data_IF_349439778397
#
_entry.id   IF_349439778397
#
_cell.length_a   1.000
_cell.length_b   1.000
_cell.length_c   1.000
_cell.angle_alpha   90.00
_cell.angle_beta   90.00
_cell.angle_gamma   90.00
#
_symmetry.space_group_name_H-M   'P 1'
#
loop_
_entity.id
_entity.type
_entity.pdbx_description
1 polymer ?
#
# COMPACT_ATOMS: atom_id res chain seq x y z
N UNK A 1 -4.67 -15.27 -5.93
CA UNK A 1 -5.65 -16.35 -5.80
C UNK A 1 -6.40 -16.00 -7.24
N UNK A 2 -6.75 -17.31 -7.98
CA UNK A 2 -7.51 -17.85 -8.31
C UNK A 2 -8.67 -18.54 -8.63
N UNK A 3 -10.29 -18.49 -8.60
CA UNK A 3 -11.38 -19.11 -8.47
C UNK A 3 -11.16 -20.50 -9.30
N UNK A 4 -10.38 -21.15 -9.37
CA UNK A 4 -10.45 -22.08 -10.41
C UNK A 4 -10.45 -23.97 -9.28
N UNK A 5 -10.65 -24.74 -10.11
CA UNK A 5 -11.00 -25.91 -9.59
C UNK A 5 -9.53 -26.58 -8.92
N UNK A 6 -8.67 -26.41 -10.02
CA UNK A 6 -7.31 -27.00 -10.14
C UNK A 6 -5.80 -25.90 -9.73
N UNK A 7 -5.29 -26.38 -8.97
CA UNK A 7 -4.25 -25.58 -7.91
C UNK A 7 -2.98 -25.19 -9.24
N UNK A 8 -2.62 -23.89 -9.56
CA UNK A 8 -1.38 -24.01 -10.59
C UNK A 8 -0.33 -24.60 -9.47
N UNK A 9 1.09 -25.65 -11.15
CA UNK A 9 2.15 -26.13 -10.66
C UNK A 9 2.79 -24.49 -10.09
N UNK A 10 3.06 -24.62 -8.80
CA UNK A 10 3.89 -23.34 -8.45
C UNK A 10 5.42 -24.14 -7.45
N UNK A 11 6.70 -23.44 -7.49
CA UNK A 11 7.20 -23.75 -6.53
C UNK A 11 6.82 -23.17 -5.17
N UNK A 12 6.86 -23.64 -4.16
CA UNK A 12 6.65 -23.55 -2.93
C UNK A 12 6.46 -21.72 -2.45
N UNK A 13 8.13 -21.63 -2.98
CA UNK A 13 8.76 -20.34 -2.57
C UNK A 13 9.51 -20.01 -3.57
N UNK A 14 10.41 -18.78 -3.70
CA UNK A 14 11.22 -18.12 -4.41
C UNK A 14 12.28 -18.65 -4.62
N UNK A 15 12.89 -19.39 -3.41
CA UNK A 15 14.40 -20.30 -3.37
C UNK A 15 14.17 -21.61 -3.96
N UNK A 16 13.15 -22.29 -3.69
CA UNK A 16 12.31 -23.62 -4.04
C UNK A 16 12.63 -23.47 -6.33
N UNK A 17 11.96 -22.02 -6.34
CA UNK A 17 11.75 -21.94 -7.64
C UNK A 17 13.33 -21.79 -8.60
N UNK A 18 14.00 -20.97 -8.07
CA UNK A 18 15.37 -20.84 -8.26
C UNK A 18 16.55 -22.20 -7.94
N UNK A 19 16.21 -23.10 -6.94
CA UNK A 19 16.91 -23.90 -6.84
C UNK A 19 16.10 -25.19 -7.81
N UNK A 20 15.48 -25.28 -8.44
CA UNK A 20 14.60 -26.14 -9.39
C UNK A 20 15.15 -25.56 -10.97
N UNK A 21 15.37 -23.84 -11.14
CA UNK A 21 16.17 -23.51 -12.37
C UNK A 21 17.57 -24.07 -12.20
N UNK A 22 18.62 -23.71 -11.50
CA UNK A 22 20.09 -24.13 -11.39
C UNK A 22 20.20 -25.05 -10.57
N UNK A 23 19.56 -26.46 -10.57
CA UNK A 23 19.81 -27.94 -10.14
C UNK A 23 20.97 -27.66 -8.83
N UNK A 24 22.17 -27.80 -8.77
CA UNK A 24 23.51 -27.94 -7.43
C UNK A 24 24.45 -26.94 -7.88
N UNK A 25 24.15 -25.73 -9.23
CA UNK A 25 25.38 -25.10 -9.15
C UNK A 25 24.85 -23.88 -8.48
N UNK A 26 26.48 -23.18 -7.94
CA UNK A 26 25.83 -21.88 -7.33
C UNK A 26 25.89 -21.07 -7.88
N UNK A 27 25.24 -19.62 -7.42
CA UNK A 27 24.43 -18.71 -7.93
C UNK A 27 24.91 -17.65 -7.69
N UNK A 28 25.30 -16.34 -8.77
CA UNK A 28 25.78 -15.29 -8.83
C UNK A 28 25.11 -14.45 -8.53
N UNK A 29 24.66 -13.81 -7.54
CA UNK A 29 23.63 -12.45 -7.34
C UNK A 29 24.20 -11.06 -7.58
N UNK A 30 23.63 -10.18 -7.88
CA UNK A 30 23.80 -9.17 -7.75
C UNK A 30 23.95 -8.03 -6.07
N UNK A 31 25.10 -7.60 -6.17
CA UNK A 31 24.65 -6.79 -4.38
C UNK A 31 23.64 -5.71 -4.30
N UNK A 32 22.88 -5.63 -4.92
CA UNK A 32 21.87 -4.82 -4.77
C UNK A 32 20.16 -5.68 -4.89
N UNK A 33 20.40 -7.10 -5.06
CA UNK A 33 19.48 -8.20 -4.24
C UNK A 33 19.24 -7.91 -3.10
N UNK A 34 17.93 -7.38 -2.49
CA UNK A 34 17.94 -7.21 -1.26
C UNK A 34 18.25 -8.50 -0.10
N UNK A 35 18.98 -8.11 0.82
CA UNK A 35 19.21 -9.01 2.15
C UNK A 35 18.13 -10.03 2.24
N UNK A 36 17.12 -9.58 2.69
CA UNK A 36 15.60 -10.38 2.83
C UNK A 36 15.78 -11.84 1.64
N UNK A 37 15.77 -11.72 0.39
CA UNK A 37 15.91 -12.07 -0.72
C UNK A 37 16.47 -13.73 -0.78
N UNK A 38 18.28 -12.15 -0.25
CA UNK A 38 19.34 -13.19 -0.55
C UNK A 38 19.27 -14.48 0.39
N UNK A 39 19.03 -14.29 1.63
CA UNK A 39 18.88 -15.02 3.02
C UNK A 39 17.87 -15.82 2.82
N UNK A 40 16.50 -15.70 1.96
CA UNK A 40 15.81 -16.57 1.38
C UNK A 40 16.22 -17.59 0.38
N UNK A 41 16.64 -17.08 -0.68
CA UNK A 41 17.26 -18.02 -1.63
C UNK A 41 18.21 -18.93 -0.90
N UNK A 42 19.74 -18.16 -0.24
CA UNK A 42 20.14 -18.92 0.39
C UNK A 42 20.53 -20.09 1.15
N UNK A 43 18.89 -20.54 1.63
CA UNK A 43 18.27 -21.63 2.21
C UNK A 43 18.39 -22.47 1.43
N UNK A 44 18.49 -22.71 0.11
CA UNK A 44 18.26 -23.42 -0.90
C UNK A 44 19.05 -24.14 -1.85
N UNK A 45 19.88 -23.03 -2.25
CA UNK A 45 21.39 -23.19 -2.98
C UNK A 45 22.47 -21.82 -2.38
N UNK A 46 23.74 -22.13 -3.02
CA UNK A 46 24.94 -21.54 -2.55
C UNK A 46 24.86 -20.40 -3.47
N UNK A 47 25.20 -19.13 -2.88
CA UNK A 47 25.13 -17.96 -3.28
C UNK A 47 26.64 -17.13 -3.31
N UNK A 48 27.22 -16.21 -4.29
CA UNK A 48 27.83 -15.30 -4.31
C UNK A 48 27.46 -14.50 -4.47
N UNK A 49 27.98 -13.10 -3.92
CA UNK A 49 27.82 -11.80 -4.15
C UNK A 49 28.98 -11.16 -5.37
N UNK A 50 28.54 -11.08 -7.13
CA UNK A 50 29.38 -10.56 -7.58
C UNK A 50 29.27 -9.30 -8.23
N UNK A 51 30.66 -8.68 -8.51
CA UNK A 51 30.50 -7.05 -8.58
C UNK A 51 31.00 -6.07 -7.29
N UNK A 52 31.27 -5.22 -7.61
CA UNK A 52 31.00 -3.61 -6.72
C UNK A 52 29.88 -3.31 -6.36
N UNK A 53 29.87 -2.89 -4.89
CA UNK A 53 28.18 -1.89 -4.77
C UNK A 53 28.26 -0.54 -5.48
N UNK A 54 27.58 -0.40 -6.31
CA UNK A 54 26.94 0.82 -6.93
C UNK A 54 26.70 1.77 -5.85
N UNK A 55 27.93 2.76 -5.48
CA UNK A 55 27.08 4.34 -5.03
C UNK A 55 26.34 5.25 -5.51
N UNK A 56 25.57 5.74 -5.41
CA UNK A 56 25.19 6.39 -5.73
C UNK A 56 25.53 7.88 -5.38
N UNK A 57 25.62 9.11 -6.75
CA UNK A 57 26.33 10.17 -6.46
C UNK A 57 25.51 11.27 -5.59
N UNK A 58 25.52 11.31 -4.15
CA UNK A 58 25.03 11.55 -3.05
C UNK A 58 25.72 12.68 -2.40
N UNK A 59 25.49 13.50 -1.95
CA UNK A 59 26.24 14.69 -0.72
C UNK A 59 26.04 13.94 0.41
N UNK A 60 27.15 13.56 1.67
CA UNK A 60 27.08 13.14 3.05
C UNK A 60 26.55 14.48 3.80
N UNK A 61 25.83 13.96 4.78
CA UNK A 61 25.39 15.67 5.54
C UNK A 61 24.48 15.05 6.63
N UNK A 62 24.16 16.28 7.62
CA UNK A 62 23.13 15.82 8.65
C UNK A 62 21.86 16.49 8.63
N UNK A 63 20.82 16.56 8.64
CA UNK A 63 19.52 17.28 9.09
C UNK A 63 19.10 17.04 10.46
N UNK A 64 18.78 18.42 11.64
CA UNK A 64 18.06 17.90 12.82
C UNK A 64 16.92 17.38 12.73
N UNK A 65 16.79 16.69 13.75
CA UNK A 65 15.24 16.26 13.83
C UNK A 65 13.97 17.04 14.03
N UNK A 66 14.26 18.46 14.40
CA UNK A 66 13.55 19.19 14.35
C UNK A 66 12.75 19.95 13.12
N UNK A 67 14.35 20.27 12.39
CA UNK A 67 14.28 20.31 11.07
C UNK A 67 13.58 19.56 10.19
N UNK A 68 13.49 18.05 10.28
CA UNK A 68 12.50 17.26 9.62
C UNK A 68 11.20 17.39 9.83
N UNK A 69 10.99 17.79 11.12
CA UNK A 69 9.28 17.92 12.26
C UNK A 69 8.65 18.91 11.05
N UNK A 70 9.49 19.79 11.28
CA UNK A 70 9.35 21.49 10.91
C UNK A 70 9.16 21.47 9.02
N UNK A 71 10.09 20.81 8.45
CA UNK A 71 9.44 20.68 7.10
C UNK A 71 8.75 20.20 6.73
N UNK A 72 8.00 18.53 7.24
CA UNK A 72 6.36 18.11 7.09
C UNK A 72 5.72 18.69 7.33
N UNK A 73 5.90 19.36 9.08
CA UNK A 73 4.43 20.57 9.12
C UNK A 73 4.52 21.82 7.91
N UNK A 74 5.48 22.17 7.54
CA UNK A 74 4.98 22.98 6.31
C UNK A 74 4.34 22.48 5.14
N UNK A 75 4.80 21.25 4.92
CA UNK A 75 4.09 20.53 3.56
C UNK A 75 2.71 20.03 3.79
N UNK A 76 2.02 19.84 5.13
CA UNK A 76 0.55 19.26 5.73
C UNK A 76 -0.29 20.83 5.59
N UNK A 77 0.47 21.49 6.36
CA UNK A 77 0.00 23.17 6.53
C UNK A 77 -0.81 23.47 4.79
N UNK A 78 0.29 22.95 3.89
CA UNK A 78 -0.19 23.53 2.51
C UNK A 78 -1.96 22.93 1.98
N UNK A 79 -1.97 21.85 2.76
CA UNK A 79 -3.03 20.93 1.68
C UNK A 79 -4.02 21.04 3.21
N UNK A 80 -4.09 21.07 4.17
CA UNK A 80 -5.05 21.77 5.44
C UNK A 80 -6.30 22.36 5.03
N UNK A 81 -5.83 23.54 4.51
CA UNK A 81 -7.26 24.27 3.99
C UNK A 81 -8.24 23.28 3.20
N UNK A 82 -7.88 22.65 1.68
CA UNK A 82 -8.43 21.34 1.41
C UNK A 82 -8.97 20.41 1.87
N UNK A 83 -8.07 19.75 2.47
CA UNK A 83 -8.87 18.98 3.27
C UNK A 83 -9.46 19.15 4.13
N UNK A 84 -10.27 20.37 4.89
CA UNK A 84 -11.03 20.82 5.54
C UNK A 84 -12.08 21.21 5.24
N UNK A 85 -12.33 21.65 3.56
CA UNK A 85 -13.28 21.90 2.94
C UNK A 85 -13.63 21.04 2.31
N UNK A 86 -13.64 19.92 2.08
CA UNK A 86 -13.71 18.13 1.41
C UNK A 86 -14.15 18.00 2.72
N UNK A 87 -13.68 17.95 3.88
CA UNK A 87 -14.54 17.35 5.40
C UNK A 87 -16.02 18.15 5.71
N UNK A 88 -16.01 19.42 5.04
CA UNK A 88 -17.34 20.35 5.87
C UNK A 88 -18.39 19.79 4.52
N UNK A 89 -17.83 19.71 3.15
CA UNK A 89 -18.97 19.88 2.03
C UNK A 89 -19.13 18.02 2.17
N UNK A 90 -18.23 17.48 2.35
CA UNK A 90 -19.20 15.50 2.68
C UNK A 90 -19.68 15.41 4.02
N UNK A 91 -20.62 14.81 4.10
CA UNK A 91 -21.22 14.51 5.61
C UNK A 91 -20.94 13.27 6.23
N UNK A 92 -20.33 12.64 5.42
CA UNK A 92 -19.41 11.00 5.81
C UNK A 92 -18.29 11.41 6.73
N UNK A 93 -17.66 12.39 6.06
CA UNK A 93 -15.93 12.48 6.84
C UNK A 93 -16.11 13.82 7.86
N UNK A 94 -17.49 14.55 8.09
CA UNK A 94 -16.90 15.28 9.18
C UNK A 94 -17.06 15.03 10.54
N UNK A 95 -17.19 14.03 11.10
CA UNK A 95 -16.21 12.92 12.55
C UNK A 95 -14.58 13.56 11.97
N UNK A 96 -13.76 13.63 11.34
CA UNK A 96 -13.02 13.68 10.89
C UNK A 96 -12.12 15.44 11.02
N UNK A 97 -13.21 15.98 11.21
CA UNK A 97 -12.80 17.38 11.14
C UNK A 97 -12.19 18.09 12.82
N UNK A 98 -12.41 17.46 14.18
CA UNK A 98 -11.83 17.82 15.51
C UNK A 98 -10.20 17.12 15.14
N UNK A 99 -9.95 16.62 14.57
CA UNK A 99 -8.86 15.40 14.44
C UNK A 99 -7.59 16.17 13.22
N UNK A 100 -7.99 17.06 12.31
CA UNK A 100 -7.36 18.14 11.60
C UNK A 100 -5.89 18.48 12.45
N UNK A 101 -6.35 18.88 13.51
CA UNK A 101 -5.40 19.70 14.23
C UNK A 101 -4.69 18.70 15.58
N UNK A 102 -6.00 17.84 15.88
CA UNK A 102 -5.35 16.81 17.15
C UNK A 102 -4.11 16.02 16.77
N UNK A 103 -4.40 15.59 15.63
CA UNK A 103 -3.20 14.19 14.82
C UNK A 103 -2.07 15.27 14.56
N UNK A 104 -2.28 16.47 14.48
CA UNK A 104 -0.94 17.32 13.56
C UNK A 104 0.74 17.36 14.43
N UNK A 105 0.33 16.55 15.67
CA UNK A 105 2.06 16.28 15.98
C UNK A 105 2.40 14.91 15.71
N UNK A 106 3.92 15.94 15.66
CA UNK A 106 4.95 14.91 14.49
C UNK A 106 5.88 13.89 16.04
N UNK A 107 5.39 12.70 15.83
CA UNK A 107 6.30 11.85 16.90
C UNK A 107 7.23 10.72 16.04
N UNK A 108 7.92 11.42 15.36
CA UNK A 108 8.45 10.37 14.56
C UNK A 108 9.94 9.71 14.98
N UNK A 109 10.39 10.69 15.37
CA UNK A 109 11.69 10.31 16.15
C UNK A 109 11.65 9.50 17.71
N UNK A 110 10.42 9.95 18.47
CA UNK A 110 9.46 9.34 19.91
C UNK A 110 9.53 8.06 19.66
N UNK A 111 8.45 7.91 18.73
CA UNK A 111 7.98 6.85 18.39
C UNK A 111 9.48 5.74 17.87
N UNK A 112 10.10 5.86 17.28
CA UNK A 112 11.25 5.34 16.82
C UNK A 112 12.39 5.09 17.74
N UNK A 113 12.38 6.19 18.56
CA UNK A 113 13.39 5.62 19.69
C UNK A 113 12.73 4.10 20.34
N UNK A 114 11.33 3.76 20.60
CA UNK A 114 10.84 3.44 21.16
C UNK A 114 10.58 1.93 20.56
N UNK A 115 10.88 1.66 19.32
CA UNK A 115 10.93 0.97 18.18
C UNK A 115 12.35 0.44 18.61
N UNK A 116 13.62 1.18 18.77
CA UNK A 116 14.85 0.84 18.88
C UNK A 116 15.15 0.58 20.37
N UNK A 117 14.53 0.98 21.43
CA UNK A 117 14.48 0.68 22.61
C UNK A 117 14.17 -1.08 22.48
N UNK A 118 12.73 -1.35 22.23
CA UNK A 118 11.99 -2.91 21.85
C UNK A 118 13.20 -4.17 21.43
N UNK A 119 13.67 -3.60 20.31
CA UNK A 119 14.30 -4.37 19.26
C UNK A 119 15.92 -4.60 19.95
N UNK A 120 16.04 -3.66 20.97
CA UNK A 120 17.24 -3.52 21.38
C UNK A 120 18.75 -3.11 20.53
N UNK A 121 18.37 -2.21 19.03
CA UNK A 121 19.60 -1.70 18.76
C UNK A 121 19.69 -0.52 18.82
N UNK A 122 20.76 0.34 18.55
CA UNK A 122 21.41 1.32 19.16
C UNK A 122 20.87 2.90 17.92
N UNK A 123 20.95 2.32 16.31
CA UNK A 123 20.04 3.02 15.69
C UNK A 123 19.29 2.34 14.72
N UNK A 124 18.68 3.17 13.87
CA UNK A 124 17.94 2.87 12.32
C UNK A 124 18.71 2.81 11.50
N UNK A 125 18.95 1.96 10.20
CA UNK A 125 19.27 1.95 9.02
C UNK A 125 18.61 2.18 7.98
N UNK A 126 18.35 3.26 6.71
CA UNK A 126 17.54 2.76 5.80
C UNK A 126 18.00 3.24 4.84
N UNK A 127 18.01 2.24 3.82
CA UNK A 127 18.23 2.54 2.35
C UNK A 127 17.07 2.63 1.07
N UNK A 128 15.61 2.86 1.62
CA UNK A 128 15.22 2.54 0.95
C UNK A 128 14.36 4.24 0.63
N UNK A 129 13.53 4.28 -0.75
CA UNK A 129 13.73 5.62 -0.52
C UNK A 129 12.64 6.29 0.12
N UNK A 130 11.78 5.92 0.48
CA UNK A 130 10.55 6.52 1.70
C UNK A 130 11.18 6.48 2.80
N UNK A 131 12.17 5.06 3.15
CA UNK A 131 12.64 5.04 4.51
C UNK A 131 13.82 6.68 4.57
N UNK A 132 14.57 6.55 3.67
CA UNK A 132 15.24 7.74 3.53
C UNK A 132 14.60 9.92 3.45
N UNK A 133 13.50 9.00 2.92
CA UNK A 133 12.43 10.50 3.04
C UNK A 133 11.80 11.01 4.26
N UNK A 134 11.35 9.42 5.12
CA UNK A 134 10.84 9.65 6.26
C UNK A 134 12.11 10.68 7.33
N UNK A 135 12.77 9.76 7.25
CA UNK A 135 14.06 10.17 8.10
C UNK A 135 14.87 11.64 7.97
N UNK A 136 15.04 12.22 6.78
CA UNK A 136 15.49 13.46 6.71
C UNK A 136 14.20 14.56 6.04
N UNK A 137 13.24 13.94 5.52
CA UNK A 137 12.56 14.93 4.77
C UNK A 137 13.04 15.70 3.30
N UNK A 138 13.62 14.73 3.15
CA UNK A 138 14.50 14.96 1.72
C UNK A 138 13.94 14.48 0.19
N UNK A 139 13.52 14.54 -0.64
CA UNK A 139 12.67 13.98 -1.41
C UNK A 139 13.83 13.29 -2.71
N UNK A 140 13.27 12.34 -3.15
CA UNK A 140 13.95 11.85 -4.18
C UNK A 140 15.49 11.42 -3.97
N UNK A 141 15.75 11.20 -2.39
CA UNK A 141 17.36 10.97 -2.54
C UNK A 141 17.67 9.65 -2.12
N UNK A 142 18.55 9.24 -3.46
CA UNK A 142 19.31 8.03 -3.06
C UNK A 142 20.42 8.07 -2.14
N UNK A 143 21.06 6.58 -1.95
CA UNK A 143 21.54 6.71 -0.70
C UNK A 143 20.95 5.96 0.71
N UNK A 144 21.50 6.46 1.61
CA UNK A 144 21.19 5.60 2.91
C UNK A 144 20.97 6.80 4.27
N UNK A 145 20.10 6.53 5.40
CA UNK A 145 19.97 7.58 6.65
C UNK A 145 20.44 6.67 7.69
N UNK A 146 20.93 7.45 8.78
CA UNK A 146 21.06 6.76 9.73
C UNK A 146 20.47 7.28 11.06
N UNK A 147 19.12 6.68 11.73
CA UNK A 147 18.91 7.61 13.08
C UNK A 147 19.78 6.64 14.44
N UNK A 148 20.65 7.58 15.24
CA UNK A 148 21.00 6.68 16.48
C UNK A 148 19.85 7.58 17.17
N UNK A 149 19.27 6.32 18.39
CA UNK A 149 18.30 6.38 19.18
C UNK A 149 18.98 7.59 20.35
N UNK A 150 17.79 8.79 20.57
CA UNK A 150 18.00 9.99 21.37
C UNK A 150 18.69 10.82 20.57
N UNK A 151 19.18 10.88 19.34
CA UNK A 151 20.04 11.76 19.15
C UNK A 151 18.88 13.14 18.30
N UNK A 152 19.47 14.01 18.02
CA UNK A 152 18.88 15.36 17.88
C UNK A 152 19.44 15.45 16.08
N UNK A 153 19.89 14.51 15.79
CA UNK A 153 19.91 14.49 13.96
C UNK A 153 19.50 13.51 13.40
N UNK A 154 20.16 13.28 12.33
CA UNK A 154 20.13 12.29 11.44
C UNK A 154 21.07 12.68 10.17
N UNK A 155 21.74 11.47 10.16
CA UNK A 155 23.03 11.38 8.90
C UNK A 155 22.77 10.72 7.55
N UNK A 156 23.11 11.20 6.69
CA UNK A 156 22.71 10.65 4.95
C UNK A 156 24.00 10.93 4.55
N UNK A 157 23.61 9.75 3.42
CA UNK A 157 24.81 9.79 2.51
C UNK A 157 24.85 8.39 1.55
N UNK A 158 25.98 8.33 0.50
CA UNK A 158 26.03 7.06 -0.48
C UNK A 158 26.15 6.30 0.48
N UNK A 159 26.86 5.57 1.54
CA UNK A 159 27.01 4.30 2.00
C UNK A 159 26.77 4.30 3.24
N UNK A 160 26.20 2.86 3.97
CA UNK A 160 25.63 2.83 4.99
C UNK A 160 26.64 2.57 5.96
N UNK A 161 28.06 1.69 5.50
CA UNK A 161 29.39 1.37 5.86
C UNK A 161 29.53 2.77 6.49
N UNK A 162 30.00 3.48 5.76
CA UNK A 162 30.39 5.15 6.16
C UNK A 162 29.96 5.74 7.68
N UNK A 163 28.19 5.82 7.32
CA UNK A 163 27.93 5.97 7.82
C UNK A 163 27.66 5.52 9.74
N UNK A 164 27.41 4.47 9.69
CA UNK A 164 27.59 3.52 10.78
C UNK A 164 28.67 3.35 11.56
N UNK A 165 29.74 3.47 10.71
CA UNK A 165 31.11 3.77 10.83
C UNK A 165 32.07 4.99 12.16
N UNK A 166 30.89 5.90 11.08
CA UNK A 166 31.19 7.44 11.88
C UNK A 166 30.57 7.77 12.64
N UNK A 167 29.53 6.98 12.98
CA UNK A 167 28.15 7.05 14.18
C UNK A 167 28.61 6.15 15.60
N UNK A 168 29.58 5.26 15.10
CA UNK A 168 29.99 3.95 16.23
C UNK A 168 29.08 3.39 17.15
N UNK A 169 27.85 2.61 16.03
CA UNK A 169 27.43 2.15 16.85
C UNK A 169 26.87 0.72 16.21
N UNK A 170 26.70 -0.35 16.86
CA UNK A 170 27.13 -1.92 17.00
C UNK A 170 26.22 -2.68 16.53
N UNK A 171 24.94 -2.47 16.75
CA UNK A 171 23.65 -3.14 16.68
C UNK A 171 22.63 -2.04 15.69
N UNK A 172 22.16 -2.34 14.53
CA UNK A 172 21.87 -1.59 13.98
C UNK A 172 20.38 -2.18 13.01
N UNK A 173 19.46 -1.44 13.56
CA UNK A 173 18.25 -1.81 12.82
C UNK A 173 17.94 -1.49 11.67
N UNK A 174 17.81 -2.63 10.68
CA UNK A 174 18.32 -2.67 8.83
C UNK A 174 16.64 -2.81 8.47
N UNK A 175 16.60 -2.50 6.99
CA UNK A 175 15.37 -2.58 6.71
C UNK A 175 15.88 -3.73 5.19
N UNK A 176 16.18 -4.68 5.64
CA UNK A 176 15.99 -5.73 5.04
C UNK A 176 16.08 -6.01 4.01
N UNK A 177 14.81 -5.35 3.41
CA UNK A 177 13.84 -5.45 2.26
C UNK A 177 14.43 -4.39 1.56
N UNK A 178 15.30 -3.38 1.56
CA UNK A 178 15.90 -2.23 1.08
C UNK A 178 17.36 -2.42 1.29
N UNK A 179 17.81 -2.95 1.82
CA UNK A 179 19.48 -3.13 2.03
C UNK A 179 19.78 -4.21 1.19
N UNK A 180 20.92 -3.77 0.18
CA UNK A 180 21.31 -4.51 -0.26
C UNK A 180 22.57 -5.49 -0.15
N UNK A 181 22.55 -6.83 -0.57
CA UNK A 181 23.40 -7.73 0.31
C UNK A 181 24.72 -6.76 0.05
N UNK A 182 25.09 -6.68 -0.61
CA UNK A 182 26.52 -5.99 -0.61
C UNK A 182 26.60 -4.95 0.54
N UNK A 183 26.01 -4.02 0.74
CA UNK A 183 26.30 -3.29 1.86
C UNK A 183 25.92 -3.37 2.89
N UNK A 184 25.60 -5.12 3.16
CA UNK A 184 25.26 -5.56 4.11
C UNK A 184 26.31 -6.41 4.88
N UNK A 185 27.46 -7.29 3.81
CA UNK A 185 28.59 -7.67 4.18
C UNK A 185 29.31 -6.62 4.40
N UNK A 186 29.64 -5.51 3.63
CA UNK A 186 30.52 -4.29 4.53
C UNK A 186 30.25 -3.80 6.28
N UNK A 187 29.00 -3.92 6.30
CA UNK A 187 28.40 -3.67 7.68
C UNK A 187 28.99 -4.67 8.45
N UNK A 188 28.53 -6.13 7.95
CA UNK A 188 29.27 -6.93 9.22
C UNK A 188 30.88 -7.42 8.91
N UNK A 189 31.21 -6.93 7.84
CA UNK A 189 33.14 -6.81 8.14
C UNK A 189 33.55 -5.93 9.11
N UNK A 190 32.80 -4.90 8.90
CA UNK A 190 32.95 -3.74 10.38
C UNK A 190 32.39 -4.24 11.53
N UNK A 191 32.14 -5.59 11.79
CA UNK A 191 31.66 -5.93 12.89
C UNK A 191 30.32 -5.94 13.43
N UNK A 192 29.38 -4.99 13.00
CA UNK A 192 28.16 -4.37 12.76
C UNK A 192 26.99 -5.46 12.85
N UNK A 193 26.15 -5.86 14.42
CA UNK A 193 25.40 -6.43 14.00
C UNK A 193 23.60 -6.54 13.55
N UNK A 194 23.61 -6.88 12.42
CA UNK A 194 22.38 -6.09 11.62
C UNK A 194 20.89 -6.94 12.96
N UNK A 195 19.90 -6.45 12.78
CA UNK A 195 18.92 -6.48 13.28
C UNK A 195 17.93 -6.29 12.51
N UNK A 196 17.37 -7.29 11.96
CA UNK A 196 16.21 -7.59 10.58
C UNK A 196 15.09 -6.64 11.59
N UNK A 197 14.57 -5.96 10.77
CA UNK A 197 13.24 -4.35 11.24
C UNK A 197 12.92 -4.43 9.99
N UNK A 198 12.61 -4.23 8.49
CA UNK A 198 11.65 -4.24 8.00
C UNK A 198 10.26 -3.97 8.63
N UNK A 199 9.71 -5.53 8.94
CA UNK A 199 8.28 -5.26 9.68
C UNK A 199 8.19 -3.98 10.69
N UNK A 200 9.01 -4.06 11.70
CA UNK A 200 9.10 -2.65 12.75
C UNK A 200 8.95 -1.35 12.59
N UNK A 201 10.10 -1.27 11.25
CA UNK A 201 10.19 0.11 10.83
C UNK A 201 8.70 0.50 9.71
N UNK A 202 8.26 -0.63 8.68
CA UNK A 202 6.98 -0.36 8.04
C UNK A 202 6.05 -0.13 9.32
N UNK A 203 5.78 -1.03 10.79
CA UNK A 203 4.70 -0.94 11.56
C UNK A 203 5.04 0.35 11.99
N UNK A 204 5.85 1.36 11.97
CA UNK A 204 6.14 2.26 12.81
C UNK A 204 5.81 4.11 12.22
N UNK A 205 5.64 3.32 10.41
CA UNK A 205 5.05 4.61 9.59
C UNK A 205 3.31 4.02 9.72
N UNK A 206 3.08 2.99 9.41
CA UNK A 206 1.63 2.71 9.30
C UNK A 206 1.43 3.61 10.65
N UNK A 207 1.50 3.14 11.85
CA UNK A 207 0.97 3.87 13.04
C UNK A 207 0.98 5.18 13.44
N UNK A 208 2.12 5.73 12.72
CA UNK A 208 1.99 7.35 12.68
C UNK A 208 0.89 8.00 11.44
N UNK A 209 0.67 7.18 9.91
CA UNK A 209 0.50 8.15 8.93
C UNK A 209 -0.83 8.96 9.13
N UNK A 210 -1.84 8.39 10.37
CA UNK A 210 -2.72 9.66 10.71
C UNK A 210 -2.55 10.87 10.70
N UNK A 211 -1.09 10.97 11.07
CA UNK A 211 -0.61 12.82 11.13
C UNK A 211 -0.50 13.27 9.86
N UNK A 212 -0.62 13.03 9.01
CA UNK A 212 -0.68 13.15 7.55
C UNK A 212 -2.21 13.26 7.10
N UNK A 213 -3.44 12.96 8.00
CA UNK A 213 -4.67 13.53 7.75
C UNK A 213 -5.19 14.19 6.57
N UNK A 214 -4.82 15.60 6.70
CA UNK A 214 -5.20 16.04 5.25
C UNK A 214 -4.41 15.76 4.17
N UNK A 215 -3.60 14.98 3.92
CA UNK A 215 -3.22 14.23 3.23
C UNK A 215 -3.90 12.84 2.65
N UNK A 216 -4.27 12.36 3.97
CA UNK A 216 -5.19 11.13 3.49
C UNK A 216 -6.44 11.08 3.04
N UNK A 217 -7.34 12.42 3.67
CA UNK A 217 -8.32 12.69 2.92
C UNK A 217 -7.80 13.35 1.48
N UNK A 218 -7.61 14.03 1.14
CA UNK A 218 -7.08 14.44 -0.01
C UNK A 218 -6.97 13.43 -1.25
N UNK A 219 -6.18 12.53 -0.82
CA UNK A 219 -5.86 11.79 -1.86
C UNK A 219 -7.12 10.35 -1.89
N UNK A 220 -7.35 10.37 -0.91
CA UNK A 220 -8.46 9.10 -0.71
C UNK A 220 -9.66 9.33 -1.70
N UNK A 221 -10.27 11.14 -1.60
CA UNK A 221 -11.25 11.48 -2.37
C UNK A 221 -11.03 11.77 -3.43
N UNK A 222 -9.64 12.25 -4.07
CA UNK A 222 -9.46 12.19 -5.58
C UNK A 222 -9.37 10.88 -6.61
N UNK A 223 -8.89 9.92 -5.44
CA UNK A 223 -8.87 8.61 -5.92
C UNK A 223 -10.50 7.84 -6.12
N UNK A 224 -11.28 8.06 -5.22
CA UNK A 224 -12.76 7.87 -5.18
C UNK A 224 -13.36 8.84 -6.48
N UNK A 225 -13.39 9.98 -6.37
CA UNK A 225 -13.87 10.19 -7.64
C UNK A 225 -13.36 10.23 -8.86
N UNK A 226 -12.10 9.78 -9.23
CA UNK A 226 -11.32 9.61 -10.62
C UNK A 226 -11.42 8.04 -10.69
N UNK A 227 -11.86 7.02 -9.91
CA UNK A 227 -12.12 5.78 -10.05
C UNK A 227 -13.53 5.73 -10.52
N UNK A 228 -14.28 6.37 -9.93
CA UNK A 228 -16.04 6.75 -10.49
C UNK A 228 -16.33 7.49 -11.68
N UNK A 229 -15.48 8.26 -12.09
CA UNK A 229 -15.26 9.03 -13.27
C UNK A 229 -14.76 8.14 -14.61
N UNK A 230 -13.70 7.55 -14.48
CA UNK A 230 -13.35 6.30 -15.06
C UNK A 230 -13.83 5.04 -15.70
N UNK A 231 -14.74 4.78 -14.58
CA UNK A 231 -15.80 3.64 -15.06
C UNK A 231 -17.12 3.99 -15.74
N UNK A 232 -17.58 5.30 -14.93
CA UNK A 232 -18.20 5.81 -15.89
C UNK A 232 -17.63 6.48 -17.05
N UNK A 233 -16.90 6.97 -17.41
CA UNK A 233 -16.61 7.08 -19.16
C UNK A 233 -16.09 5.56 -19.58
N UNK A 234 -16.20 4.65 -18.96
CA UNK A 234 -15.97 3.44 -19.09
C UNK A 234 -17.35 2.76 -20.03
N UNK A 235 -18.34 2.90 -19.13
CA UNK A 235 -19.39 2.72 -19.01
C UNK A 235 -20.74 3.40 -20.23
N UNK A 236 -20.23 4.37 -20.62
CA UNK A 236 -20.98 5.45 -21.17
C UNK A 236 -20.35 5.26 -22.68
N UNK A 237 -19.07 4.96 -23.11
CA UNK A 237 -18.35 4.13 -24.21
C UNK A 237 -18.73 2.90 -24.85
N UNK A 238 -18.69 2.42 -23.90
CA UNK A 238 -19.22 0.80 -24.07
C UNK A 238 -20.96 0.89 -24.69
N UNK A 239 -21.68 1.42 -24.19
CA UNK A 239 -23.00 2.12 -24.48
C UNK A 239 -23.31 2.40 -25.71
N UNK A 240 -22.67 3.69 -25.73
CA UNK A 240 -22.67 3.84 -27.11
C UNK A 240 -21.82 3.73 -28.19
N UNK A 241 -21.39 2.50 -28.24
CA UNK A 241 -20.11 1.79 -28.99
C UNK A 241 -19.14 2.48 -29.48
N UNK A 242 -18.54 3.06 -28.67
CA UNK A 242 -17.20 4.08 -29.14
C UNK A 242 -15.91 2.88 -28.58
N UNK A 243 -15.13 3.36 -29.72
CA UNK A 243 -13.92 2.56 -30.19
C UNK A 243 -13.26 3.03 -28.56
N UNK A 244 -12.79 1.87 -28.05
CA UNK A 244 -11.58 2.57 -26.55
C UNK A 244 -11.12 1.28 -26.46
N UNK A 245 -9.72 1.86 -25.11
CA UNK A 245 -8.81 0.90 -24.66
C UNK A 245 -8.67 0.66 -23.53
N UNK A 246 -8.02 -0.46 -22.67
CA UNK A 246 -7.57 -0.10 -21.59
C UNK A 246 -6.92 1.15 -20.98
N UNK A 247 -5.86 1.40 -21.98
CA UNK A 247 -4.77 2.75 -21.86
C UNK A 247 -5.96 4.33 -21.83
N UNK A 248 -7.32 4.31 -22.83
CA UNK A 248 -7.50 5.27 -22.58
C UNK A 248 -9.01 5.50 -21.17
N UNK A 249 -8.82 4.63 -20.55
CA UNK A 249 -9.83 3.99 -19.41
C UNK A 249 -8.55 4.64 -18.19
N UNK A 250 -7.93 4.17 -18.16
CA UNK A 250 -6.35 5.10 -17.22
C UNK A 250 -6.40 6.27 -17.40
N UNK A 251 -6.48 6.92 -18.87
CA UNK A 251 -5.97 8.50 -18.73
C UNK A 251 -7.72 9.11 -18.38
N UNK A 252 -8.65 8.57 -18.11
CA UNK A 252 -9.51 8.61 -18.68
C UNK A 252 -9.71 9.01 -16.41
N UNK A 253 -8.93 8.35 -15.90
CA UNK A 253 -8.76 7.71 -14.14
C UNK A 253 -7.72 9.14 -14.13
N UNK A 254 -6.85 9.42 -14.59
CA UNK A 254 -6.01 10.59 -14.28
C UNK A 254 -6.27 11.37 -14.86
N UNK A 255 -6.80 11.56 -15.71
CA UNK A 255 -7.39 13.27 -16.19
C UNK A 255 -8.66 13.44 -15.31
N UNK A 256 -9.36 12.76 -14.88
CA UNK A 256 -10.45 12.63 -13.89
C UNK A 256 -9.66 12.96 -11.91
N UNK A 257 -8.65 12.28 -11.81
CA UNK A 257 -7.68 13.19 -10.47
C UNK A 257 -6.80 14.36 -10.76
N UNK A 258 -6.40 14.46 -11.93
CA UNK A 258 -5.92 16.24 -12.02
C UNK A 258 -7.30 17.46 -12.24
N UNK A 259 -8.20 16.84 -12.36
CA UNK A 259 -9.14 18.03 -12.73
C UNK A 259 -9.96 18.37 -11.29
N UNK A 260 -10.07 17.29 -10.51
CA UNK A 260 -10.40 16.91 -8.85
C UNK A 260 -8.87 17.95 -8.37
N UNK A 261 -7.68 17.87 -8.76
CA UNK A 261 -6.36 18.66 -7.76
C UNK A 261 -6.55 20.06 -8.13
N UNK A 262 -7.24 20.23 -9.20
CA UNK A 262 -7.62 21.91 -9.76
C UNK A 262 -8.68 22.63 -8.92
N UNK A 263 -9.84 21.31 -8.93
CA UNK A 263 -10.96 22.20 -8.33
C UNK A 263 -10.35 22.57 -6.68
N UNK A 264 -9.60 22.06 -6.61
CA UNK A 264 -9.33 22.25 -4.93
C UNK A 264 -8.34 22.81 -4.49
N UNK A 265 -7.11 23.32 -5.30
CA UNK A 265 -6.00 24.45 -5.56
C UNK A 265 -4.88 23.86 -5.54
N UNK A 266 -5.11 22.42 -5.40
CA UNK A 266 -3.82 21.21 -5.30
C UNK A 266 -3.13 20.55 -6.80
N UNK A 267 -3.32 21.85 -7.61
CA UNK A 267 -2.76 21.42 -9.05
C UNK A 267 -1.10 21.10 -9.35
N UNK A 268 -0.95 19.93 -9.70
CA UNK A 268 0.39 19.22 -9.21
C UNK A 268 0.54 18.86 -8.16
N UNK A 269 0.01 18.79 -7.03
CA UNK A 269 0.16 17.50 -6.37
C UNK A 269 -0.30 16.42 -5.64
N UNK A 270 -1.41 15.97 -6.47
CA UNK A 270 -1.93 15.01 -6.79
C UNK A 270 -1.14 13.66 -8.05
N UNK A 271 -0.48 12.98 -7.78
CA UNK A 271 0.20 11.89 -9.23
C UNK A 271 0.05 10.69 -8.78
N UNK A 272 -0.45 9.91 -10.46
CA UNK A 272 -0.21 8.49 -10.13
C UNK A 272 0.54 7.72 -8.97
N UNK A 273 0.20 6.98 -8.08
CA UNK A 273 0.97 6.31 -7.19
C UNK A 273 1.16 4.23 -7.97
N UNK A 274 0.62 3.60 -8.28
CA UNK A 274 0.11 2.95 -9.13
C UNK A 274 -1.78 2.82 -10.21
N UNK A 275 -1.37 2.28 -11.11
CA UNK A 275 -2.55 1.23 -11.55
C UNK A 275 -2.73 0.27 -12.61
N UNK A 276 -3.29 -0.56 -11.63
CA UNK A 276 -3.79 -1.85 -12.41
C UNK A 276 -4.82 -1.38 -13.55
N UNK A 277 -5.27 -1.54 -14.48
CA UNK A 277 -6.00 -1.36 -15.45
C UNK A 277 -6.62 -2.79 -16.23
N UNK A 278 -7.41 -3.72 -16.47
CA UNK A 278 -7.51 -4.59 -17.35
C UNK A 278 -9.32 -4.65 -17.08
N UNK A 279 -9.03 -5.44 -18.73
CA UNK A 279 -10.42 -6.48 -18.81
C UNK A 279 -10.52 -7.75 -18.71
N UNK A 280 -11.43 -8.25 -17.83
CA UNK A 280 -11.70 -9.69 -17.35
C UNK A 280 -11.36 -10.56 -18.34
N UNK A 281 -11.87 -10.35 -19.94
CA UNK A 281 -11.87 -11.36 -21.01
C UNK A 281 -10.03 -11.34 -21.41
N UNK A 282 -9.67 -10.30 -21.10
CA UNK A 282 -7.45 -10.33 -21.05
C UNK A 282 -6.97 -11.30 -20.15
N UNK A 283 -7.56 -10.82 -18.75
CA UNK A 283 -6.56 -11.05 -17.79
C UNK A 283 -7.49 -11.04 -16.87
N UNK A 284 -7.60 -12.55 -15.62
CA UNK A 284 -7.83 -11.89 -14.15
C UNK A 284 -7.33 -11.53 -13.03
N UNK A 285 -5.87 -11.50 -13.39
CA UNK A 285 -4.77 -11.08 -12.98
C UNK A 285 -4.72 -9.68 -13.34
N UNK A 286 -4.37 -9.13 -11.84
CA UNK A 286 -4.00 -7.64 -11.69
C UNK A 286 -3.01 -7.31 -13.07
N UNK A 287 -3.15 -6.36 -14.09
CA UNK A 287 -2.23 -6.14 -15.34
C UNK A 287 -2.54 -4.63 -15.11
N UNK A 288 -1.24 -3.97 -15.82
CA UNK A 288 -1.28 -2.56 -16.18
C UNK A 288 -2.02 -2.37 -17.37
N UNK A 289 -2.54 -1.78 -18.16
CA UNK A 289 -3.29 -1.06 -18.89
C UNK A 289 -2.40 -1.30 -20.27
N UNK A 290 -3.19 -1.75 -21.46
CA UNK A 290 -2.55 -2.22 -22.44
C UNK A 290 -3.81 -1.67 -23.37
N UNK A 291 -3.11 -1.40 -25.77
CA UNK A 291 -4.07 -1.32 -26.18
C UNK A 291 -5.29 -2.53 -26.54
N UNK A 292 -5.67 -3.16 -25.46
CA UNK A 292 -6.35 -4.46 -25.43
C UNK A 292 -8.09 -3.51 -25.63
N UNK A 293 -8.64 -3.95 -26.46
CA UNK A 293 -10.03 -3.43 -26.63
C UNK A 293 -11.25 -3.55 -25.46
N UNK A 294 -12.04 -2.24 -25.50
CA UNK A 294 -12.96 -2.09 -24.28
C UNK A 294 -13.72 -2.37 -25.13
N UNK A 295 -15.33 -2.77 -25.09
CA UNK A 295 -16.31 -2.86 -25.73
C UNK A 295 -17.44 -3.54 -25.53
N UNK A 296 -18.73 -3.58 -26.48
CA UNK A 296 -19.49 -4.74 -25.57
C UNK A 296 -19.60 -6.19 -25.55
N UNK A 297 -18.18 -6.24 -25.94
CA UNK A 297 -17.91 -7.83 -25.56
C UNK A 297 -17.06 -8.02 -24.20
N UNK A 298 -17.05 -6.76 -23.48
CA UNK A 298 -15.99 -6.51 -22.14
C UNK A 298 -16.98 -7.53 -21.83
N UNK A 299 -16.74 -8.19 -20.46
CA UNK A 299 -17.26 -9.15 -19.04
C UNK A 299 -17.23 -7.79 -18.05
N UNK A 300 -15.82 -7.70 -17.79
CA UNK A 300 -15.75 -6.92 -16.39
C UNK A 300 -14.71 -6.06 -17.09
N UNK A 301 -14.57 -4.48 -16.17
CA UNK A 301 -13.25 -3.50 -16.24
C UNK A 301 -12.27 -3.53 -15.25
N UNK A 302 -11.76 -4.12 -14.93
CA UNK A 302 -11.84 -3.59 -13.20
C UNK A 302 -10.15 -2.48 -13.22
N UNK A 303 -10.39 -1.87 -12.60
CA UNK A 303 -9.46 -0.50 -12.27
C UNK A 303 -9.08 -0.58 -10.67
N UNK A 304 -7.71 -0.92 -10.08
CA UNK A 304 -7.66 -1.07 -9.01
C UNK A 304 -6.32 0.03 -8.68
N UNK A 305 -6.41 0.85 -8.46
CA UNK A 305 -5.26 2.22 -8.41
C UNK A 305 -5.14 2.83 -6.95
N UNK A 306 -4.05 3.53 -7.15
CA UNK A 306 -4.11 4.34 -5.77
C UNK A 306 -3.17 5.90 -6.45
N UNK A 307 -3.31 7.17 -5.87
CA UNK A 307 -2.76 8.31 -6.23
C UNK A 307 -1.70 8.90 -4.60
N UNK A 308 -0.74 9.32 -5.08
CA UNK A 308 -0.01 10.07 -4.20
C UNK A 308 -0.67 11.51 -3.74
N UNK A 309 -0.58 11.98 -2.98
CA UNK A 309 -0.20 13.22 -2.32
C UNK A 309 0.99 13.63 -2.10
N UNK A 310 1.78 14.91 -3.24
CA UNK A 310 3.21 15.31 -2.77
C UNK A 310 3.16 16.74 -2.79
N UNK A 311 4.09 16.76 -1.72
CA UNK A 311 4.29 18.18 -1.65
C UNK A 311 6.39 19.00 -1.04
N UNK A 312 5.99 19.53 -2.50
CA UNK A 312 7.98 20.18 -2.44
C UNK A 312 8.47 18.62 -2.65
N UNK A 313 7.79 17.89 -3.45
CA UNK A 313 8.45 16.32 -3.42
C UNK A 313 8.49 15.11 -2.45
N UNK A 314 7.58 15.76 -1.05
CA UNK A 314 7.21 14.74 -0.31
C UNK A 314 6.27 14.69 -0.95
N UNK A 315 6.45 12.55 -0.50
CA UNK A 315 4.81 11.90 -0.48
C UNK A 315 4.49 11.90 0.92
N UNK A 316 3.05 12.79 1.05
CA UNK A 316 2.51 12.85 2.25
C UNK A 316 1.48 11.60 2.52
N UNK A 317 0.70 11.45 1.64
CA UNK A 317 -0.19 9.95 1.70
C UNK A 317 -0.37 9.39 0.23
N UNK A 318 -0.44 8.26 0.69
CA UNK A 318 -0.84 7.30 -0.70
C UNK A 318 -2.45 6.91 -0.46
N UNK A 319 -3.07 6.21 -1.60
CA UNK A 319 -4.36 5.50 -1.44
C UNK A 319 -4.55 4.42 -2.24
N UNK A 320 -5.47 3.66 -2.02
CA UNK A 320 -5.18 2.02 -2.59
C UNK A 320 -6.91 1.73 -2.75
N UNK A 321 -7.66 2.10 -3.38
CA UNK A 321 -9.30 1.48 -4.28
C UNK A 321 -9.62 0.79 -5.45
N UNK A 322 -10.47 -0.22 -5.69
CA UNK A 322 -10.64 -0.41 -6.47
C UNK A 322 -12.04 -0.03 -7.11
N UNK A 323 -12.55 -0.28 -8.41
CA UNK A 323 -13.70 -0.28 -8.79
C UNK A 323 -14.21 -1.08 -10.08
N UNK A 324 -14.97 -1.90 -10.41
CA UNK A 324 -15.49 -2.46 -11.90
C UNK A 324 -16.43 -2.11 -12.11
N UNK A 325 -16.57 -1.58 -14.05
CA UNK A 325 -17.23 -1.83 -14.86
C UNK A 325 -17.68 -3.06 -15.27
N UNK A 326 -18.72 -3.80 -15.29
CA UNK A 326 -19.52 -4.88 -15.65
C UNK A 326 -20.13 -4.81 -16.36
N UNK A 327 -20.50 -5.20 -17.93
CA UNK A 327 -21.13 -5.22 -18.92
C UNK A 327 -23.15 -6.03 -18.53
N UNK A 328 -22.97 -6.67 -17.55
CA UNK A 328 -24.20 -7.31 -17.60
C UNK A 328 -24.61 -7.02 -16.65
N UNK A 329 -26.35 -7.45 -15.97
CA UNK A 329 -26.90 -7.04 -14.95
C UNK A 329 -26.44 -8.31 -13.49
N UNK A 330 -26.33 -9.22 -14.06
CA UNK A 330 -25.95 -10.50 -12.74
C UNK A 330 -24.55 -10.11 -12.32
N UNK A 331 -23.58 -10.17 -13.17
CA UNK A 331 -22.24 -9.28 -12.61
C UNK A 331 -22.45 -7.67 -11.78
N UNK A 332 -23.28 -6.76 -12.22
CA UNK A 332 -23.44 -5.93 -11.66
C UNK A 332 -24.46 -5.82 -10.31
N UNK A 333 -25.16 -7.22 -10.31
CA UNK A 333 -25.83 -7.73 -8.52
C UNK A 333 -24.23 -8.12 -8.54
N UNK A 334 -23.74 -9.21 -8.72
CA UNK A 334 -22.79 -9.77 -7.95
C UNK A 334 -21.82 -8.70 -7.12
N UNK A 335 -21.49 -7.49 -8.45
CA UNK A 335 -20.45 -6.33 -7.72
C UNK A 335 -21.21 -5.48 -6.86
N UNK A 336 -22.51 -5.27 -6.35
CA UNK A 336 -22.95 -4.14 -5.90
C UNK A 336 -23.19 -5.37 -4.18
N UNK A 337 -23.31 -6.47 -4.28
CA UNK A 337 -22.64 -7.80 -3.17
C UNK A 337 -21.84 -7.04 -2.10
N UNK A 338 -20.67 -7.38 -3.04
CA UNK A 338 -19.24 -7.45 -2.91
C UNK A 338 -18.72 -6.05 -2.10
N UNK A 339 -19.02 -4.83 -2.48
CA UNK A 339 -19.23 -3.39 -2.20
C UNK A 339 -19.98 -3.10 -0.85
N UNK A 340 -21.40 -3.90 -0.77
CA UNK A 340 -21.98 -3.62 0.08
C UNK A 340 -21.52 -4.65 1.24
N UNK A 341 -20.66 -5.46 1.16
CA UNK A 341 -20.13 -6.59 2.33
C UNK A 341 -19.18 -5.48 2.75
N UNK A 342 -17.94 -4.91 1.73
CA UNK A 342 -16.28 -4.03 1.97
C UNK A 342 -17.43 -2.73 3.25
N UNK A 343 -18.11 -2.51 2.12
CA UNK A 343 -18.54 -0.91 3.34
C UNK A 343 -19.06 -1.32 4.71
N UNK A 344 -19.98 -2.74 4.76
CA UNK A 344 -20.50 -3.16 6.06
C UNK A 344 -19.30 -3.37 6.80
N UNK A 345 -18.55 -3.92 6.32
CA UNK A 345 -17.18 -4.54 6.95
C UNK A 345 -16.47 -3.18 7.58
N UNK A 346 -15.97 -1.99 6.91
CA UNK A 346 -15.71 -0.90 7.43
C UNK A 346 -16.54 -0.39 8.25
N UNK A 347 -17.93 0.11 8.60
CA UNK A 347 -18.63 0.79 9.67
C UNK A 347 -18.82 -0.21 10.50
N UNK A 348 -19.13 -1.68 10.58
CA UNK A 348 -19.55 -2.57 11.90
C UNK A 348 -18.79 -3.12 12.33
N UNK A 349 -17.25 -3.67 11.69
CA UNK A 349 -16.20 -4.82 12.34
C UNK A 349 -14.58 -4.00 12.65
N UNK A 350 -14.49 -2.96 11.26
CA UNK A 350 -13.26 -2.19 11.46
C UNK A 350 -13.95 -1.31 12.66
N UNK A 351 -13.18 -1.48 13.65
CA UNK A 351 -13.31 -0.82 14.82
C UNK A 351 -12.37 -0.95 15.71
N UNK A 352 -11.96 -0.04 16.97
CA UNK A 352 -10.69 0.03 18.06
C UNK A 352 -11.13 -1.03 18.52
N UNK A 353 -9.83 -1.90 18.49
CA UNK A 353 -9.78 -3.32 19.10
C UNK A 353 -10.17 -4.82 18.62
N UNK A 354 -10.73 -4.07 17.45
CA UNK A 354 -11.09 -5.38 16.34
C UNK A 354 -9.99 -6.34 15.99
N UNK A 355 -9.59 -7.61 16.42
CA UNK A 355 -8.34 -8.25 15.68
C UNK A 355 -8.56 -8.79 14.23
N UNK A 356 -7.31 -8.98 13.72
CA UNK A 356 -7.44 -8.47 12.35
C UNK A 356 -7.69 -9.56 11.75
N UNK A 357 -7.50 -11.16 12.31
CA UNK A 357 -8.23 -12.25 11.95
C UNK A 357 -9.48 -12.60 12.30
N UNK A 358 -10.02 -11.64 13.02
CA UNK A 358 -11.43 -11.78 13.29
C UNK A 358 -11.88 -11.17 12.48
N UNK A 359 -11.50 -9.80 11.66
CA UNK A 359 -12.39 -9.35 10.71
C UNK A 359 -11.93 -9.34 9.41
N UNK A 360 -11.16 -10.65 8.95
CA UNK A 360 -10.82 -11.26 7.93
C UNK A 360 -11.91 -12.48 8.54
N UNK A 361 -12.45 -13.53 9.04
CA UNK A 361 -13.27 -13.80 9.51
C UNK A 361 -14.80 -13.79 8.54
N UNK A 362 -15.21 -12.72 9.58
CA UNK A 362 -16.31 -12.01 9.45
C UNK A 362 -16.67 -11.53 8.01
N UNK A 363 -15.75 -11.21 7.07
CA UNK A 363 -15.33 -10.80 5.55
C UNK A 363 -16.34 -12.38 5.03
N UNK A 364 -14.85 -13.32 5.40
CA UNK A 364 -15.49 -14.87 4.91
C UNK A 364 -17.16 -15.22 5.08
N UNK A 365 -17.52 -15.44 6.18
CA UNK A 365 -18.77 -15.29 6.52
C UNK A 365 -20.24 -14.48 5.97
N UNK A 366 -19.78 -13.57 5.87
CA UNK A 366 -20.68 -12.66 5.10
C UNK A 366 -20.54 -12.83 3.83
N UNK A 367 -19.63 -13.31 3.28
CA UNK A 367 -19.00 -13.47 1.41
C UNK A 367 -20.10 -15.06 1.56
N UNK A 368 -20.41 -15.71 2.89
CA UNK A 368 -20.77 -17.25 2.74
C UNK A 368 -22.39 -17.36 2.80
N UNK A 369 -22.78 -16.41 3.51
CA UNK A 369 -24.24 -15.90 3.84
C UNK A 369 -24.91 -15.56 2.29
N UNK A 370 -23.94 -14.43 1.91
CA UNK A 370 -24.47 -14.40 0.59
C UNK A 370 -24.59 -15.11 -0.83
N UNK A 371 -24.03 -16.29 -0.53
CA UNK A 371 -24.10 -17.27 -1.45
C UNK A 371 -25.35 -17.68 -2.34
N UNK A 372 -26.55 -17.74 -1.68
CA UNK A 372 -27.42 -17.94 -2.54
C UNK A 372 -27.73 -16.68 -3.71
N UNK A 373 -27.54 -15.46 -3.80
CA UNK A 373 -27.22 -14.17 -4.24
C UNK A 373 -26.52 -14.28 -5.24
N UNK A 374 -25.00 -14.70 -4.53
CA UNK A 374 -23.97 -15.09 -5.52
C UNK A 374 -24.12 -16.16 -6.46
N UNK A 375 -24.66 -17.03 -6.20
CA UNK A 375 -25.32 -18.24 -6.74
C UNK A 375 -26.14 -18.31 -8.16
N UNK A 376 -27.20 -17.07 -7.72
CA UNK A 376 -28.72 -16.89 -8.71
C UNK A 376 -27.64 -15.74 -9.55
N UNK A 377 -26.77 -15.12 -9.10
CA UNK A 377 -26.07 -14.15 -9.93
C UNK A 377 -25.03 -15.12 -11.25
N UNK A 378 -24.56 -16.33 -10.79
CA UNK A 378 -23.73 -17.56 -11.55
C UNK A 378 -22.22 -16.72 -10.93
N UNK A 379 -21.90 -16.21 -9.54
CA UNK A 379 -21.13 -15.80 -9.47
C UNK A 379 -19.99 -16.71 -8.61
N UNK A 380 -20.98 -17.65 -8.29
CA UNK A 380 -20.43 -18.56 -6.46
C UNK A 380 -19.73 -19.51 -7.58
N UNK A 381 -18.59 -19.96 -6.61
CA UNK A 381 -17.55 -21.43 -7.51
C UNK A 381 -18.38 -22.53 -7.08
N UNK A 382 -19.35 -23.06 -7.89
CA UNK A 382 -19.47 -24.36 -7.03
C UNK A 382 -18.89 -25.64 -6.32
N UNK A 383 -17.31 -25.48 -7.07
CA UNK A 383 -16.89 -26.69 -6.66
C UNK A 383 -15.14 -26.04 -5.64
N UNK A 384 -14.93 -25.05 -5.35
CA UNK A 384 -14.41 -24.25 -4.60
C UNK A 384 -14.81 -24.87 -3.49
N UNK A 385 -13.93 -24.57 -2.25
CA UNK A 385 -14.00 -24.15 -0.69
C UNK A 385 -13.61 -23.02 -0.99
N UNK A 386 -14.78 -22.23 -0.92
CA UNK A 386 -14.36 -20.53 -0.81
C UNK A 386 -13.70 -20.00 0.61
N UNK A 387 -13.92 -20.83 2.00
CA UNK A 387 -13.19 -20.43 2.70
C UNK A 387 -11.79 -20.81 2.45
N UNK A 388 -12.00 -22.01 2.78
CA UNK A 388 -9.98 -22.52 2.36
C UNK A 388 -9.68 -21.77 1.32
N UNK A 389 -10.43 -21.22 -0.15
CA UNK A 389 -9.71 -19.84 -1.30
C UNK A 389 -9.08 -19.30 -0.29
N UNK A 390 -9.70 -18.27 -0.03
CA UNK A 390 -9.95 -16.85 1.06
C UNK A 390 -9.16 -16.81 2.37
N UNK A 391 -8.90 -17.95 2.58
CA UNK A 391 -7.47 -18.20 3.47
C UNK A 391 -5.93 -17.31 3.01
N UNK A 392 -6.32 -17.83 1.59
CA UNK A 392 -4.91 -17.30 0.97
C UNK A 392 -4.65 -15.98 0.62
N UNK A 393 -5.94 -15.30 0.70
CA UNK A 393 -5.62 -13.44 0.58
C UNK A 393 -6.10 -13.16 2.03
N UNK A 394 -5.91 -11.57 2.15
CA UNK A 394 -6.13 -11.02 3.17
C UNK A 394 -7.71 -10.17 2.47
N UNK A 395 -8.25 -9.82 3.42
CA UNK A 395 -9.33 -8.79 2.67
C UNK A 395 -9.45 -7.22 3.22
N UNK A 396 -8.18 -6.71 3.11
CA UNK A 396 -7.76 -5.43 3.49
C UNK A 396 -6.22 -5.35 4.36
N UNK A 397 -5.91 -4.27 3.90
CA UNK A 397 -4.67 -4.19 5.19
C UNK A 397 -4.38 -2.67 5.74
N UNK A 398 -3.52 -2.27 6.71
CA UNK A 398 -3.20 -1.32 6.73
C UNK A 398 -2.38 -0.09 5.39
N UNK A 399 -2.67 1.03 5.45
CA UNK A 399 -1.95 2.07 4.41
C UNK A 399 -0.71 2.80 4.85
N UNK A 400 0.06 3.66 4.16
CA UNK A 400 0.88 4.33 4.94
C UNK A 400 1.27 5.26 3.44
N UNK A 401 2.55 6.25 3.70
CA UNK A 401 3.03 6.90 2.67
C UNK A 401 3.28 6.02 1.58
N UNK A 402 3.45 4.43 1.45
CA UNK A 402 3.71 3.82 0.34
C UNK A 402 2.64 2.65 0.70
N UNK A 403 2.41 1.27 -0.26
CA UNK A 403 1.49 -0.04 -0.91
C UNK A 403 2.73 -1.15 0.20
N UNK A 404 3.85 -0.97 0.77
CA UNK A 404 4.41 -1.91 1.79
C UNK A 404 4.10 -1.71 2.98
N UNK A 405 2.73 -2.67 2.94
CA UNK A 405 2.19 -2.49 4.55
C UNK A 405 2.74 -4.09 5.14
N UNK A 406 2.71 -3.79 6.54
CA UNK A 406 2.98 -5.04 7.58
C UNK A 406 1.86 -5.70 7.92
N UNK A 407 1.03 -5.43 8.08
CA UNK A 407 -0.21 -5.10 8.59
C UNK A 407 -1.55 -5.88 7.83
N UNK A 408 -2.21 -7.14 7.77
CA UNK A 408 -3.13 -7.24 7.13
C UNK A 408 -4.32 -8.53 7.61
N UNK A 409 -5.30 -7.74 7.38
CA UNK A 409 -7.08 -8.55 7.59
C UNK A 409 -6.41 -10.31 7.21
N UNK A 410 -6.06 -10.78 7.41
CA UNK A 410 -5.82 -12.31 7.26
C UNK A 410 -5.74 -13.43 8.41
N UNK A 411 -5.83 -14.64 8.28
CA UNK A 411 -6.02 -16.09 9.31
C UNK A 411 -4.86 -15.66 10.20
N UNK A 412 -5.36 -15.82 11.00
CA UNK A 412 -4.20 -16.42 12.26
C UNK A 412 -3.27 -14.52 12.33
N UNK A 413 -3.78 -13.51 12.01
CA UNK A 413 -3.44 -12.19 12.41
C UNK A 413 -3.80 -11.75 13.76
N UNK A 414 -2.98 -11.72 15.02
CA UNK A 414 -3.60 -11.31 16.32
C UNK A 414 -2.82 -10.01 16.48
N UNK A 415 -2.75 -9.26 15.62
CA UNK A 415 -2.25 -7.72 15.49
C UNK A 415 -4.40 -6.99 15.86
N UNK A 416 -3.94 -6.06 16.28
CA UNK A 416 -5.55 -5.20 16.76
C UNK A 416 -5.14 -3.91 15.91
N UNK A 417 -6.92 -3.25 15.42
CA UNK A 417 -7.28 -2.41 15.13
C UNK A 417 -6.71 -1.14 16.16
N UNK A 418 -6.47 0.02 15.87
CA UNK A 418 -6.37 0.93 17.02
C UNK A 418 -6.79 2.72 16.06
N UNK A 419 -7.19 3.06 16.96
CA UNK A 419 -7.56 4.70 16.72
C UNK A 419 -6.08 5.36 15.65
N UNK A 420 -6.41 5.91 14.61
CA UNK A 420 -5.47 6.66 13.95
C UNK A 420 -5.17 5.24 12.89
N UNK A 421 -5.43 4.26 12.89
CA UNK A 421 -5.09 2.62 11.51
C UNK A 421 -6.37 3.98 10.25
N UNK A 422 -5.43 3.62 9.32
CA UNK A 422 -6.29 3.87 8.27
C UNK A 422 -5.87 2.79 7.06
N UNK A 423 -6.35 2.47 6.13
CA UNK A 423 -6.17 1.36 5.49
C UNK A 423 -7.05 0.91 4.38
N UNK A 424 -7.26 0.33 3.57
CA UNK A 424 -8.03 -0.50 2.52
C UNK A 424 -8.74 -1.45 2.73
N UNK A 425 -9.75 -1.96 3.01
CA UNK A 425 -10.87 -2.95 2.99
C UNK A 425 -11.43 -3.43 1.51
N UNK A 426 -10.89 -5.35 1.10
CA UNK A 426 -10.79 -5.17 -0.20
C UNK A 426 -11.35 -6.68 -0.25
N UNK A 427 -12.20 -6.87 -1.52
CA UNK A 427 -12.84 -8.31 -2.09
C UNK A 427 -12.00 -8.34 -3.69
N UNK A 428 -11.41 -9.38 -3.89
CA UNK A 428 -11.24 -9.45 -5.34
C UNK A 428 -11.25 -10.77 -5.65
N UNK A 429 -12.57 -10.97 -6.85
CA UNK A 429 -13.27 -11.85 -7.08
C UNK A 429 -12.81 -11.91 -8.59
N UNK A 430 -11.98 -12.85 -8.82
CA UNK A 430 -11.49 -13.74 -9.95
C UNK A 430 -12.23 -14.54 -10.46
N UNK A 431 -13.51 -14.87 -11.44
CA UNK A 431 -14.40 -15.98 -11.61
C UNK A 431 -14.70 -16.12 -12.81
N UNK A 432 -14.36 -17.33 -13.80
CA UNK A 432 -14.50 -17.12 -15.36
C UNK A 432 -13.07 -16.31 -16.14
N UNK A 433 -14.31 -15.33 -17.05
CA UNK A 433 -13.80 -14.04 -17.18
C UNK A 433 -14.37 -12.81 -17.03
N UNK A 434 -14.35 -13.12 -15.35
CA UNK A 434 -14.42 -11.88 -14.54
C UNK A 434 -13.47 -10.93 -13.79
N UNK A 435 -13.03 -10.33 -13.66
CA UNK A 435 -12.22 -9.91 -12.79
C UNK A 435 -12.98 -8.74 -12.02
N UNK A 436 -13.53 -8.95 -10.56
CA UNK A 436 -14.40 -8.17 -10.07
C UNK A 436 -13.24 -7.53 -8.83
N UNK A 437 -12.83 -5.91 -8.67
CA UNK A 437 -12.49 -5.47 -7.37
C UNK A 437 -13.41 -4.48 -6.64
N UNK A 438 -13.63 -4.65 -5.49
CA UNK A 438 -14.40 -4.29 -4.78
C UNK A 438 -14.03 -3.50 -3.47
N UNK A 439 -13.36 -2.23 -3.12
CA UNK A 439 -12.53 -1.92 -2.34
C UNK A 439 -12.86 -0.37 -1.98
N UNK A 440 -12.76 -0.34 -0.78
CA UNK A 440 -12.47 1.03 -0.03
C UNK A 440 -11.70 1.81 1.15
N UNK A 441 -11.54 2.87 1.22
CA UNK A 441 -10.21 2.76 2.38
C UNK A 441 -11.29 3.70 3.33
N UNK A 442 -10.50 3.60 4.67
CA UNK A 442 -11.11 3.91 6.10
C UNK A 442 -10.19 4.25 6.67
N UNK A 443 -10.60 4.91 8.01
CA UNK A 443 -9.72 5.15 9.01
C UNK A 443 -10.89 5.14 10.30
N UNK A 444 -9.84 4.97 11.41
CA UNK A 444 -10.43 4.45 12.48
C UNK A 444 -10.49 5.65 14.08
N UNK A 445 -11.47 5.92 14.10
CA UNK A 445 -11.62 6.87 15.26
C UNK A 445 -12.07 6.34 16.28
N UNK A 446 -12.12 7.11 17.89
CA UNK A 446 -12.20 6.57 18.88
C UNK A 446 -13.67 5.13 19.19
N UNK A 447 -14.65 6.39 18.30
CA UNK A 447 -15.92 5.90 18.15
C UNK A 447 -16.87 5.40 17.03
N UNK A 448 -15.85 5.76 15.77
CA UNK A 448 -16.39 4.84 15.08
C UNK A 448 -15.31 4.80 14.15
N UNK A 449 -15.96 4.12 12.92
CA UNK A 449 -14.25 4.11 11.95
C UNK A 449 -15.43 4.86 10.18
N UNK A 450 -14.73 5.60 9.62
CA UNK A 450 -14.99 6.42 8.72
C UNK A 450 -14.57 5.85 7.28
N UNK A 451 -15.24 5.57 6.10
CA UNK A 451 -15.56 5.37 5.05
C UNK A 451 -14.60 6.72 3.75
N UNK A 452 -13.06 6.77 3.50
CA UNK A 452 -12.64 7.60 3.33
C UNK A 452 -13.34 7.98 1.09
N UNK A 453 -13.46 6.61 0.61
CA UNK A 453 -13.44 6.85 -0.33
C UNK A 453 -14.86 6.69 -1.32
N UNK A 454 -15.93 6.35 0.18
CA UNK A 454 -17.16 6.53 -0.01
C UNK A 454 -17.94 7.69 -1.25
N UNK A 455 -18.38 7.80 -2.20
CA UNK A 455 -19.31 8.87 -2.61
C UNK A 455 -20.99 9.15 -1.77
N UNK A 456 -20.78 10.09 -1.54
CA UNK A 456 -22.89 10.18 -0.83
C UNK A 456 -22.88 9.39 0.19
N UNK A 457 -23.89 10.26 1.30
CA UNK A 457 -24.61 8.80 1.63
C UNK A 457 -25.10 7.99 1.07
N UNK A 458 -24.80 6.58 0.64
CA UNK A 458 -25.88 5.59 0.29
C UNK A 458 -26.46 4.91 1.47
N UNK A 459 -27.64 4.84 1.24
CA UNK A 459 -28.66 4.73 3.03
C UNK A 459 -28.15 3.09 3.53
#
# INVERSE_FOLDING_TARGET
MTLRPEPDEVAPDLGAAVAGLVGRGPVEVDPELPLARYREIARHVELYVGGDVVRPAVAAGSVGTGEVSETVARAVARIRLAAAELIEQTPSLRPLAPYLEEWSADTRFTDLDEVLARTGADAVLTSSPIGVEELCALPGRDGSALYRRGSDSVEYGPSAAVLVEAAGVRRVLVEEWGLGIGEAEELQQLGVTLVDGSHAIAKWRERRDHQYLPAVVVVARATGHALDSAVEFARDAVARVRPITENDVRAAYLDAAHAFADSIGLTGHIHEFFTNCHAGDRSIHPCLATDHPVGPGTTSLKLDAGLAVVVDGLTLATSDAARTFVSDPDAERAYEILIRIVRSTISEQITEGAVFADVHRRVVDQLVAERDGLVKAGFWPEQIDLAGRYALRNVGHLMGRQESFSSEFRPGDREVVRVGDFGACEIQWPIGEYSIGAEDMWLVLPSTTVNLTQQGDAP
#
